data_IF_253372387296
#
_entry.id   IF_253372387296
#
_cell.length_a   1.000
_cell.length_b   1.000
_cell.length_c   1.000
_cell.angle_alpha   90.00
_cell.angle_beta   90.00
_cell.angle_gamma   90.00
#
_symmetry.space_group_name_H-M   'P 1'
#
loop_
_entity.id
_entity.type
_entity.pdbx_description
1 polymer ?
#
# COMPACT_ATOMS: atom_id res chain seq x y z
N UNK A 1 15.84 19.94 16.16
CA UNK A 1 15.03 19.14 15.17
C UNK A 1 15.35 18.93 13.83
N UNK A 2 14.89 18.21 13.00
CA UNK A 2 15.78 17.34 11.96
C UNK A 2 15.12 17.81 10.44
N UNK A 3 15.14 17.93 10.07
CA UNK A 3 15.68 18.47 8.27
C UNK A 3 15.91 17.27 7.71
N UNK A 4 14.64 16.72 7.02
CA UNK A 4 13.93 15.78 6.37
C UNK A 4 13.83 16.15 4.81
N UNK A 5 14.99 15.99 3.84
CA UNK A 5 14.78 15.98 2.41
C UNK A 5 13.55 14.94 1.87
N UNK A 6 12.59 15.10 1.29
CA UNK A 6 11.78 14.48 0.33
C UNK A 6 11.82 14.25 -0.97
N UNK A 7 12.62 12.98 -1.32
CA UNK A 7 12.32 12.54 -2.74
C UNK A 7 10.85 12.35 -3.44
N UNK A 8 10.76 12.76 -4.70
CA UNK A 8 9.57 12.36 -5.50
C UNK A 8 8.84 11.53 -5.03
N UNK A 9 9.42 10.00 -5.56
CA UNK A 9 9.21 8.97 -5.24
C UNK A 9 8.33 8.60 -4.09
N UNK A 10 8.63 9.45 -2.87
CA UNK A 10 7.62 9.67 -1.62
C UNK A 10 6.56 10.06 -1.89
N UNK A 11 6.63 11.31 -2.25
CA UNK A 11 5.98 11.48 -2.34
C UNK A 11 4.43 11.32 -3.04
N UNK A 12 5.01 10.39 -4.48
CA UNK A 12 4.13 9.94 -5.58
C UNK A 12 3.35 8.41 -5.16
N UNK A 13 4.21 7.53 -4.01
CA UNK A 13 3.72 6.75 -3.52
C UNK A 13 2.63 7.07 -2.73
N UNK A 14 3.34 8.08 -1.41
CA UNK A 14 2.32 8.08 -0.10
C UNK A 14 2.16 9.70 -0.21
N UNK A 15 1.30 10.22 -0.72
CA UNK A 15 1.05 11.85 -0.77
C UNK A 15 0.93 12.44 0.50
N UNK A 16 0.61 11.65 1.52
CA UNK A 16 0.48 12.39 2.89
C UNK A 16 1.81 11.73 3.87
N UNK A 17 2.51 11.53 3.45
CA UNK A 17 4.06 11.46 3.69
C UNK A 17 4.32 13.09 4.48
N UNK A 18 4.01 14.25 3.72
CA UNK A 18 3.74 15.07 3.95
C UNK A 18 3.91 16.26 5.83
N UNK A 19 2.72 14.95 6.19
CA UNK A 19 2.45 14.88 7.63
C UNK A 19 3.28 13.95 8.64
N UNK A 20 4.14 13.04 8.22
CA UNK A 20 4.31 12.30 8.86
C UNK A 20 5.77 12.17 9.55
N UNK A 21 6.20 13.63 9.56
CA UNK A 21 7.55 13.59 10.22
C UNK A 21 7.24 14.47 11.61
N UNK A 22 5.90 14.77 11.46
CA UNK A 22 5.41 15.17 13.36
C UNK A 22 6.16 16.84 13.61
N UNK A 23 7.45 16.95 14.74
CA UNK A 23 7.77 18.37 14.95
C UNK A 23 8.91 18.73 13.97
N UNK A 24 9.30 18.20 13.21
CA UNK A 24 10.56 18.31 12.17
C UNK A 24 9.83 19.24 11.08
N UNK A 25 11.15 19.39 10.08
CA UNK A 25 11.24 20.25 9.03
C UNK A 25 10.89 19.59 7.79
N UNK A 26 10.22 19.21 6.96
CA UNK A 26 10.37 18.95 6.00
C UNK A 26 10.53 19.39 4.48
N UNK A 27 11.79 19.31 3.89
CA UNK A 27 12.37 19.81 3.09
C UNK A 27 11.47 19.17 1.33
N UNK A 28 11.09 20.42 0.88
CA UNK A 28 11.14 19.77 -0.52
C UNK A 28 12.04 20.33 -1.44
N UNK A 29 13.14 19.66 -2.16
CA UNK A 29 13.84 20.08 -3.24
C UNK A 29 13.13 20.85 -4.40
N UNK A 30 13.70 22.28 -5.52
CA UNK A 30 12.38 22.59 -5.83
C UNK A 30 12.41 21.37 -7.21
N UNK A 31 13.55 21.12 -7.38
CA UNK A 31 13.72 19.74 -8.53
C UNK A 31 12.45 18.81 -7.80
N UNK A 32 12.35 18.41 -6.85
CA UNK A 32 11.02 17.51 -6.76
C UNK A 32 9.83 18.29 -7.11
N UNK A 33 9.42 19.51 -7.09
CA UNK A 33 8.24 19.96 -7.06
C UNK A 33 8.37 20.11 -9.17
N UNK A 34 9.56 20.15 -9.71
CA UNK A 34 9.44 20.51 -11.08
C UNK A 34 9.08 18.60 -11.41
N UNK A 35 9.88 17.90 -10.86
CA UNK A 35 9.30 16.48 -11.35
C UNK A 35 7.37 16.29 -11.11
N UNK A 36 6.92 16.52 -9.99
CA UNK A 36 5.77 16.48 -9.45
C UNK A 36 4.78 17.07 -10.53
N UNK A 37 5.10 18.28 -11.06
CA UNK A 37 4.18 19.36 -12.13
C UNK A 37 4.56 18.49 -13.44
N UNK A 38 5.32 17.67 -14.00
CA UNK A 38 5.84 16.95 -15.11
C UNK A 38 4.26 15.62 -15.03
N UNK A 39 4.67 15.08 -13.41
CA UNK A 39 4.23 13.69 -13.32
C UNK A 39 2.55 14.32 -13.11
N UNK A 40 2.41 15.20 -12.96
CA UNK A 40 0.19 15.50 -12.73
C UNK A 40 -0.21 15.45 -14.26
N UNK A 41 0.60 15.43 -15.05
CA UNK A 41 -0.05 15.17 -16.45
C UNK A 41 -0.03 13.62 -17.09
N UNK A 42 0.41 12.96 -15.86
CA UNK A 42 0.70 10.89 -16.34
C UNK A 42 -1.12 10.41 -15.90
N UNK A 43 -1.01 9.74 -16.80
CA UNK A 43 -2.93 9.02 -16.58
C UNK A 43 -2.24 7.82 -14.98
N UNK A 44 -3.77 7.18 -14.60
CA UNK A 44 -3.03 6.44 -13.65
C UNK A 44 -2.78 6.74 -12.03
N UNK A 45 -2.31 6.15 -11.15
CA UNK A 45 -2.12 6.52 -9.77
C UNK A 45 -1.20 7.42 -9.37
N UNK A 46 0.04 7.13 -10.38
CA UNK A 46 1.03 8.15 -10.04
C UNK A 46 1.02 9.72 -10.24
N UNK A 47 0.23 9.88 -11.55
CA UNK A 47 -0.40 11.32 -11.55
C UNK A 47 -1.40 11.59 -10.65
N UNK A 48 -2.40 11.03 -10.15
CA UNK A 48 -3.42 11.51 -9.60
C UNK A 48 -2.44 11.82 -8.06
N UNK A 49 -1.90 11.19 -7.95
CA UNK A 49 -0.78 11.13 -6.16
C UNK A 49 -0.23 12.92 -6.84
N UNK A 50 0.32 12.69 -7.88
CA UNK A 50 1.19 14.13 -8.34
C UNK A 50 0.20 15.55 -7.82
N UNK A 51 -1.18 15.19 -8.19
CA UNK A 51 -1.96 16.05 -8.34
C UNK A 51 -2.06 16.70 -7.17
N UNK A 52 -2.68 15.33 -6.17
CA UNK A 52 -2.97 15.43 -4.76
C UNK A 52 -1.79 16.22 -3.97
N UNK A 53 -0.75 16.06 -4.26
CA UNK A 53 0.43 17.11 -3.46
C UNK A 53 0.63 18.28 -4.33
N UNK A 54 0.26 18.50 -5.30
CA UNK A 54 0.73 19.88 -5.84
C UNK A 54 -0.21 21.09 -5.00
N UNK A 55 -1.96 20.18 -5.13
CA UNK A 55 -2.82 20.60 -4.60
C UNK A 55 -2.41 21.34 -3.03
N UNK A 56 -1.83 20.28 -2.52
CA UNK A 56 -1.78 20.54 -0.76
C UNK A 56 -0.50 21.29 -0.54
N UNK A 57 0.51 21.37 -1.80
CA UNK A 57 1.53 22.57 -1.96
C UNK A 57 0.97 24.11 -2.00
N UNK A 58 -0.12 23.73 -3.02
CA UNK A 58 -0.73 25.33 -3.08
C UNK A 58 -2.17 25.69 -2.21
N UNK A 59 -2.66 24.98 -1.45
CA UNK A 59 -3.16 25.34 -0.05
C UNK A 59 -2.28 25.69 0.91
N UNK A 60 -1.01 24.84 0.98
CA UNK A 60 0.01 25.82 1.83
C UNK A 60 0.69 26.74 1.83
N UNK A 61 0.49 27.57 0.53
CA UNK A 61 0.79 28.57 -0.06
C UNK A 61 0.43 29.85 0.37
N UNK A 62 -1.03 29.28 0.76
CA UNK A 62 -2.03 30.71 0.92
C UNK A 62 -2.03 30.80 2.39
N UNK A 63 -1.31 30.22 3.18
CA UNK A 63 -0.79 30.03 4.68
C UNK A 63 0.19 30.65 4.88
N UNK A 64 1.27 30.89 3.75
CA UNK A 64 2.41 31.21 4.03
C UNK A 64 3.33 31.01 3.05
N UNK A 65 4.54 31.83 3.01
CA UNK A 65 5.73 31.93 2.60
C UNK A 65 6.76 30.20 2.13
N UNK A 66 6.15 29.70 1.70
CA UNK A 66 7.04 28.15 1.49
C UNK A 66 8.17 28.42 1.53
N UNK A 67 8.85 29.29 0.66
CA UNK A 67 10.19 29.72 0.94
C UNK A 67 11.05 30.03 1.82
N UNK A 68 10.01 30.22 2.75
CA UNK A 68 10.52 30.87 4.66
C UNK A 68 10.28 29.74 5.54
N UNK A 69 9.82 28.59 4.71
CA UNK A 69 8.29 27.89 5.67
C UNK A 69 7.21 27.76 6.36
N UNK A 70 6.07 27.18 5.85
CA UNK A 70 4.81 27.17 6.59
C UNK A 70 4.66 26.06 7.45
N UNK A 71 4.17 26.39 8.62
CA UNK A 71 3.80 25.36 9.79
C UNK A 71 2.73 24.12 9.06
N UNK A 72 3.12 22.94 9.39
CA UNK A 72 2.11 21.84 9.19
C UNK A 72 1.76 20.68 10.18
N UNK A 73 0.41 20.63 10.43
CA UNK A 73 0.17 19.83 11.28
C UNK A 73 0.19 20.36 12.57
N UNK A 74 1.09 19.68 13.90
CA UNK A 74 0.70 20.40 15.17
C UNK A 74 2.25 21.26 15.35
N UNK A 75 3.16 21.08 15.12
CA UNK A 75 4.62 21.38 15.40
C UNK A 75 5.48 21.27 14.14
N UNK A 76 5.16 20.96 12.63
CA UNK A 76 5.94 20.20 11.68
C UNK A 76 6.31 21.60 11.13
N UNK A 77 7.68 21.65 10.24
CA UNK A 77 7.67 22.78 9.12
C UNK A 77 7.87 22.10 8.01
N UNK A 78 7.20 23.01 7.34
CA UNK A 78 7.25 22.47 5.28
C UNK A 78 7.56 23.38 4.44
N UNK A 79 8.83 23.77 3.96
CA UNK A 79 9.90 24.41 3.07
C UNK A 79 10.35 23.85 1.74
N UNK A 80 9.80 24.51 1.16
CA UNK A 80 10.70 24.41 -0.19
C UNK A 80 11.82 25.04 -0.13
N UNK A 81 13.08 24.43 -0.66
CA UNK A 81 14.00 24.88 -0.81
C UNK A 81 14.95 24.69 -2.29
N UNK A 82 16.20 25.73 -2.44
CA UNK A 82 16.47 26.10 -3.77
C UNK A 82 17.50 25.09 -4.00
N UNK A 83 18.06 24.56 -5.30
CA UNK A 83 18.54 23.23 -6.22
C UNK A 83 20.15 23.49 -5.77
N UNK A 84 20.50 24.47 -4.77
CA UNK A 84 22.05 24.73 -4.36
C UNK A 84 22.66 24.33 -5.09
N UNK A 85 22.83 24.97 -6.25
CA UNK A 85 23.55 24.73 -7.85
C UNK A 85 24.98 25.08 -7.91
N UNK A 86 25.53 25.92 -6.53
CA UNK A 86 27.00 26.48 -6.60
C UNK A 86 27.58 25.04 -5.78
N UNK A 87 26.80 24.05 -5.04
CA UNK A 87 27.50 22.87 -4.65
C UNK A 87 28.02 22.18 -5.55
N UNK A 88 29.35 21.78 -5.67
CA UNK A 88 29.92 20.53 -6.33
C UNK A 88 29.85 18.98 -5.97
N UNK A 89 29.67 18.28 -6.60
CA UNK A 89 29.80 16.73 -6.34
C UNK A 89 30.55 16.00 -6.97
N UNK A 90 31.33 15.08 -6.62
CA UNK A 90 32.18 14.30 -7.34
C UNK A 90 31.74 14.03 -8.78
N UNK A 91 32.53 14.33 -9.16
CA UNK A 91 32.55 14.03 -10.79
C UNK A 91 31.68 12.78 -11.53
N UNK A 92 31.31 11.67 -10.40
CA UNK A 92 30.66 10.37 -10.87
C UNK A 92 29.27 11.06 -10.44
N UNK A 93 28.78 11.77 -10.06
CA UNK A 93 27.36 12.25 -9.77
C UNK A 93 27.36 13.66 -10.70
N UNK A 94 27.04 13.48 -11.86
CA UNK A 94 26.97 15.08 -12.47
C UNK A 94 25.61 15.56 -12.06
N UNK A 95 25.12 16.63 -12.41
CA UNK A 95 24.17 17.33 -11.96
C UNK A 95 22.98 17.58 -12.34
N UNK A 96 23.03 16.91 -13.58
CA UNK A 96 22.07 16.90 -15.00
C UNK A 96 20.96 16.13 -14.43
N UNK A 97 21.05 15.09 -13.44
CA UNK A 97 20.46 14.14 -13.19
C UNK A 97 19.21 15.24 -11.86
N UNK A 98 18.02 14.64 -11.89
CA UNK A 98 17.37 15.32 -10.51
C UNK A 98 17.68 14.67 -9.32
N UNK A 99 17.79 13.15 -9.32
CA UNK A 99 18.18 12.35 -8.03
C UNK A 99 19.73 13.22 -7.82
N UNK A 100 20.44 13.80 -8.10
CA UNK A 100 21.98 14.39 -8.04
C UNK A 100 21.60 15.74 -7.75
N UNK A 101 20.59 16.48 -7.82
CA UNK A 101 20.00 17.86 -7.39
C UNK A 101 19.88 17.38 -6.09
N UNK A 102 18.96 16.51 -5.62
CA UNK A 102 18.33 16.77 -4.74
C UNK A 102 19.53 15.98 -3.60
N UNK A 103 20.58 15.24 -3.61
CA UNK A 103 22.10 15.38 -3.29
C UNK A 103 22.78 16.46 -3.02
N UNK A 104 22.65 17.36 -4.23
CA UNK A 104 22.88 18.69 -3.71
C UNK A 104 22.72 19.70 -2.46
N UNK A 105 21.12 19.65 -2.82
CA UNK A 105 20.41 20.27 -1.34
C UNK A 105 20.33 19.57 -0.36
N UNK A 106 20.90 18.76 -0.49
CA UNK A 106 21.23 17.84 1.41
C UNK A 106 22.99 18.09 1.66
N UNK A 107 23.86 17.98 0.66
CA UNK A 107 25.27 18.79 1.27
C UNK A 107 25.05 19.88 1.43
N UNK A 108 24.15 20.87 0.33
CA UNK A 108 24.31 22.60 1.00
C UNK A 108 23.38 22.69 1.71
N UNK A 109 22.27 22.30 2.42
CA UNK A 109 21.77 22.31 3.64
C UNK A 109 22.90 22.02 4.52
N UNK A 110 23.32 20.75 4.89
CA UNK A 110 24.31 19.93 5.60
C UNK A 110 25.43 21.37 6.06
N UNK A 111 25.58 21.80 4.93
CA UNK A 111 26.66 23.29 5.43
C UNK A 111 26.24 24.11 6.17
N UNK A 112 25.15 24.47 5.21
CA UNK A 112 24.17 25.91 5.98
C UNK A 112 23.36 25.85 7.26
N UNK A 113 23.04 24.72 7.82
CA UNK A 113 22.25 24.31 8.84
C UNK A 113 23.02 23.59 9.95
N UNK A 114 22.20 23.72 11.25
CA UNK A 114 23.36 23.17 12.26
C UNK A 114 22.68 21.79 12.90
N UNK A 115 21.03 21.43 12.43
CA UNK A 115 20.38 20.56 12.66
C UNK A 115 20.36 18.96 11.67
N UNK A 116 20.24 18.11 11.73
CA UNK A 116 20.28 16.83 11.10
C UNK A 116 20.07 16.91 9.74
N UNK A 117 19.88 16.86 8.46
CA UNK A 117 19.92 17.00 6.91
C UNK A 117 19.74 14.83 6.82
N UNK A 118 18.40 14.53 6.82
CA UNK A 118 17.86 13.39 6.47
C UNK A 118 17.40 12.93 4.92
N UNK A 119 18.01 12.35 4.10
CA UNK A 119 17.28 12.46 2.85
C UNK A 119 16.35 11.33 3.17
N UNK A 120 14.95 11.18 2.68
CA UNK A 120 14.20 10.52 2.61
C UNK A 120 13.61 9.77 1.20
N UNK A 121 14.14 8.75 0.88
CA UNK A 121 13.67 8.26 -0.18
C UNK A 121 13.71 6.52 -0.55
N UNK A 122 12.90 5.86 -1.04
CA UNK A 122 12.61 4.43 -1.38
C UNK A 122 13.65 3.94 -2.61
N UNK A 123 14.29 5.22 -3.18
CA UNK A 123 15.57 4.30 -4.17
C UNK A 123 16.81 4.41 -3.57
N UNK A 124 17.13 2.57 -3.65
CA UNK A 124 18.01 2.30 -3.33
C UNK A 124 19.50 2.90 -3.84
N UNK A 125 19.73 3.32 -5.14
CA UNK A 125 20.76 3.68 -5.48
C UNK A 125 20.91 5.22 -5.10
N UNK A 126 19.78 6.04 -5.29
CA UNK A 126 19.80 7.46 -4.28
C UNK A 126 19.83 7.30 -2.82
N UNK A 127 19.92 6.28 -2.15
CA UNK A 127 20.50 6.16 -0.76
C UNK A 127 21.99 5.85 -0.99
N UNK A 128 22.39 5.22 -1.80
CA UNK A 128 23.78 4.75 -1.72
C UNK A 128 25.01 6.03 -1.84
N UNK A 129 24.48 6.87 -2.89
CA UNK A 129 24.66 7.82 -3.51
C UNK A 129 25.17 8.89 -2.02
N UNK A 130 23.72 8.94 -1.47
CA UNK A 130 23.84 9.79 -0.04
C UNK A 130 24.69 9.51 0.75
N UNK A 131 25.05 7.99 0.98
CA UNK A 131 25.89 7.35 1.74
C UNK A 131 27.56 7.85 1.71
N UNK A 132 28.23 7.92 -0.07
CA UNK A 132 29.15 8.61 -0.84
C UNK A 132 29.25 10.01 -0.52
N UNK A 133 28.43 10.40 -0.29
CA UNK A 133 28.53 12.12 0.25
C UNK A 133 28.10 12.03 1.94
N UNK A 134 28.30 10.82 2.86
CA UNK A 134 28.38 11.42 4.10
C UNK A 134 26.94 11.83 4.79
N UNK A 135 25.71 11.71 3.89
CA UNK A 135 24.37 12.44 4.38
C UNK A 135 23.80 10.79 4.62
N UNK A 136 23.14 11.14 5.99
CA UNK A 136 22.10 10.11 6.38
C UNK A 136 21.25 9.77 5.23
N UNK A 137 20.49 8.59 5.04
CA UNK A 137 19.41 8.54 3.97
C UNK A 137 18.53 7.18 4.33
N UNK A 138 16.92 7.69 4.95
CA UNK A 138 16.18 6.40 5.48
C UNK A 138 15.23 6.04 4.09
N UNK A 139 15.02 4.97 4.66
CA UNK A 139 13.52 4.51 3.56
C UNK A 139 12.05 5.19 4.04
N UNK A 140 11.45 5.63 3.13
CA UNK A 140 10.15 6.07 3.75
C UNK A 140 9.53 4.43 3.57
N UNK A 141 9.11 4.38 4.86
CA UNK A 141 8.55 2.88 5.74
C UNK A 141 7.27 4.20 6.16
N UNK A 142 5.72 4.02 5.00
CA UNK A 142 4.48 4.82 5.16
C UNK A 142 4.03 3.61 6.54
N UNK A 143 3.23 4.01 7.47
CA UNK A 143 2.42 3.16 8.50
C UNK A 143 1.88 2.90 7.76
N UNK A 144 1.36 2.67 6.48
CA UNK A 144 0.05 2.13 5.80
C UNK A 144 0.21 1.25 5.22
N UNK A 145 1.47 0.81 5.29
CA UNK A 145 1.82 -1.01 4.92
C UNK A 145 1.72 -1.22 5.98
N UNK A 146 1.78 -0.96 7.50
CA UNK A 146 0.88 -1.93 8.50
C UNK A 146 -0.43 -1.73 8.47
N UNK A 147 -1.43 -0.52 8.31
CA UNK A 147 -2.39 -0.94 8.03
C UNK A 147 -3.06 -1.57 6.91
N UNK A 148 -2.28 -1.65 5.62
CA UNK A 148 -2.67 -2.55 4.51
C UNK A 148 -2.71 -3.75 4.92
N UNK A 149 -1.69 -4.33 5.74
CA UNK A 149 -1.42 -5.58 6.30
C UNK A 149 -2.58 -5.83 6.95
N UNK A 150 -2.57 -4.84 8.10
CA UNK A 150 -3.91 -5.46 9.18
C UNK A 150 -5.33 -4.99 8.44
N UNK A 151 -5.48 -4.65 7.25
CA UNK A 151 -6.59 -4.69 6.47
C UNK A 151 -7.71 -5.68 6.35
N UNK A 152 -8.39 -5.83 6.59
CA UNK A 152 -9.41 -7.26 6.58
C UNK A 152 -9.95 -7.42 5.65
N UNK A 153 -9.44 -8.15 4.63
CA UNK A 153 -9.48 -8.21 2.95
C UNK A 153 -11.16 -9.09 2.30
N UNK A 154 -11.94 -9.46 3.46
CA UNK A 154 -12.79 -10.46 3.41
C UNK A 154 -12.36 -12.17 3.06
N UNK A 155 -10.65 -12.04 2.78
CA UNK A 155 -10.53 -13.51 2.08
C UNK A 155 -9.14 -13.74 3.03
N UNK A 156 -9.08 -15.22 2.78
CA UNK A 156 -7.43 -15.67 3.86
C UNK A 156 -7.09 -17.05 2.96
N UNK A 157 -5.55 -16.82 3.22
CA UNK A 157 -4.89 -18.35 2.70
C UNK A 157 -4.37 -19.05 4.17
N UNK A 158 -5.18 -20.61 4.25
CA UNK A 158 -4.87 -21.19 5.71
C UNK A 158 -4.53 -22.69 5.22
N UNK A 159 -3.87 -23.22 6.40
CA UNK A 159 -3.66 -25.07 6.37
C UNK A 159 -4.62 -25.78 7.18
N UNK A 160 -4.97 -26.67 6.58
CA UNK A 160 -5.86 -27.32 7.03
C UNK A 160 -5.21 -29.19 7.32
N UNK A 161 -4.71 -30.07 8.63
CA UNK A 161 -4.91 -31.43 8.62
C UNK A 161 -5.76 -32.42 7.25
N UNK A 162 -4.42 -32.85 6.39
CA UNK A 162 -5.68 -33.68 5.60
C UNK A 162 -6.50 -34.47 6.03
N UNK A 163 -6.84 -34.93 7.17
CA UNK A 163 -7.53 -35.53 7.42
C UNK A 163 -9.01 -34.91 7.19
N UNK A 164 -9.12 -33.94 7.60
CA UNK A 164 -10.44 -32.72 7.18
C UNK A 164 -10.92 -32.82 5.72
N UNK A 165 -10.08 -32.74 5.03
CA UNK A 165 -10.30 -32.80 3.61
C UNK A 165 -11.04 -33.67 2.88
N UNK A 166 -11.02 -34.78 3.22
CA UNK A 166 -11.97 -36.17 2.82
C UNK A 166 -13.28 -35.92 3.36
N UNK A 167 -13.83 -35.12 4.41
CA UNK A 167 -15.07 -34.85 4.56
C UNK A 167 -16.13 -33.51 4.94
N UNK A 168 -15.23 -32.54 4.43
CA UNK A 168 -15.29 -31.27 3.77
C UNK A 168 -16.86 -30.78 3.28
N UNK A 169 -16.42 -31.80 2.39
CA UNK A 169 -17.76 -31.48 1.56
C UNK A 169 -19.08 -31.50 2.01
N UNK A 170 -19.06 -32.26 3.08
CA UNK A 170 -20.07 -33.26 3.99
C UNK A 170 -20.40 -32.33 5.28
N UNK A 171 -19.58 -32.20 6.05
CA UNK A 171 -19.45 -31.84 7.44
C UNK A 171 -18.97 -30.60 7.53
N UNK A 172 -17.77 -29.98 6.71
CA UNK A 172 -16.87 -28.52 7.33
C UNK A 172 -15.83 -29.08 7.52
N UNK A 173 -15.16 -27.67 7.89
CA UNK A 173 -14.26 -28.32 9.12
C UNK A 173 -14.14 -27.12 10.07
N UNK A 174 -14.16 -27.10 11.43
CA UNK A 174 -14.16 -26.60 12.61
C UNK A 174 -12.91 -25.19 12.43
N UNK A 175 -13.33 -24.26 12.40
CA UNK A 175 -12.35 -23.16 12.82
C UNK A 175 -11.12 -23.18 13.51
N UNK A 176 -11.30 -24.24 14.54
CA UNK A 176 -10.09 -24.33 15.68
C UNK A 176 -9.17 -25.04 14.81
N UNK A 177 -9.11 -25.58 13.84
CA UNK A 177 -7.83 -26.92 13.14
C UNK A 177 -7.12 -26.23 12.24
N UNK A 178 -7.77 -25.18 12.04
CA UNK A 178 -7.23 -24.33 10.65
C UNK A 178 -6.01 -23.43 10.99
N UNK A 179 -4.81 -23.59 10.50
CA UNK A 179 -3.46 -22.49 10.77
C UNK A 179 -2.81 -21.47 9.67
N UNK A 180 -2.25 -20.69 10.36
CA UNK A 180 -1.04 -20.56 9.09
C UNK A 180 0.32 -20.74 9.43
N UNK A 181 1.42 -20.61 8.60
CA UNK A 181 2.63 -20.85 9.71
C UNK A 181 3.36 -19.46 9.37
N UNK A 182 4.65 -19.08 10.57
CA UNK A 182 4.55 -17.77 10.40
C UNK A 182 6.36 -17.93 9.95
N UNK A 183 6.93 -16.90 9.91
CA UNK A 183 8.14 -16.81 9.16
C UNK A 183 9.12 -17.75 10.08
N UNK A 184 9.34 -18.42 11.04
CA UNK A 184 9.40 -19.25 11.82
C UNK A 184 8.94 -20.82 11.01
N UNK A 185 8.07 -21.32 10.58
CA UNK A 185 7.12 -22.26 9.83
C UNK A 185 6.54 -22.78 11.60
N UNK A 186 6.07 -22.14 12.45
CA UNK A 186 5.40 -22.28 13.37
C UNK A 186 3.86 -22.14 12.99
N UNK A 187 3.09 -23.14 14.10
CA UNK A 187 1.66 -23.33 13.78
C UNK A 187 0.72 -21.29 14.21
N UNK A 188 0.08 -20.67 13.70
CA UNK A 188 -0.41 -19.61 14.12
C UNK A 188 -2.03 -20.06 14.22
N UNK A 189 -2.76 -20.04 15.08
CA UNK A 189 -4.43 -19.93 14.88
C UNK A 189 -4.66 -18.96 14.44
N UNK A 190 -5.57 -18.63 13.34
CA UNK A 190 -5.72 -16.97 13.20
C UNK A 190 -7.55 -17.09 13.25
N UNK A 191 -7.37 -15.76 14.29
CA UNK A 191 -9.06 -15.28 14.29
C UNK A 191 -9.52 -14.87 13.03
N UNK A 192 -10.69 -15.96 12.93
CA UNK A 192 -11.85 -16.08 11.42
C UNK A 192 -12.98 -15.17 12.22
N UNK A 193 -13.89 -14.59 10.95
CA UNK A 193 -14.44 -13.70 11.30
C UNK A 193 -15.85 -14.61 10.50
N UNK A 194 -17.11 -13.88 11.05
CA UNK A 194 -18.64 -14.49 10.21
C UNK A 194 -18.39 -14.37 8.46
N UNK A 195 -18.70 -14.78 7.58
CA UNK A 195 -18.66 -14.60 6.43
C UNK A 195 -17.35 -14.40 5.61
N UNK A 196 -16.04 -14.57 6.23
CA UNK A 196 -14.94 -15.17 6.11
C UNK A 196 -14.69 -15.72 4.88
N UNK A 197 -13.99 -15.39 3.40
CA UNK A 197 -13.54 -16.59 2.66
C UNK A 197 -12.20 -16.90 2.90
N UNK A 198 -11.74 -18.59 2.67
CA UNK A 198 -10.74 -19.02 2.61
C UNK A 198 -10.54 -19.95 1.64
N UNK A 199 -8.85 -19.72 1.40
CA UNK A 199 -8.29 -20.49 0.52
C UNK A 199 -7.87 -21.65 1.35
N UNK A 200 -7.96 -22.77 1.53
CA UNK A 200 -8.20 -24.16 2.25
C UNK A 200 -7.06 -25.13 1.64
N UNK A 201 -5.60 -25.26 1.96
CA UNK A 201 -4.50 -25.66 1.39
C UNK A 201 -4.43 -27.21 2.53
N UNK A 202 -4.23 -28.49 1.60
CA UNK A 202 -3.72 -29.15 2.52
C UNK A 202 -2.38 -29.02 3.41
N UNK A 203 -2.44 -29.92 4.53
CA UNK A 203 -0.87 -29.65 5.23
C UNK A 203 0.72 -30.94 4.74
N UNK A 204 -0.12 -31.36 4.11
CA UNK A 204 0.41 -32.38 3.24
C UNK A 204 0.91 -32.62 1.57
N UNK A 205 -0.36 -31.53 0.71
CA UNK A 205 0.13 -31.53 -0.26
C UNK A 205 -0.26 -30.08 -0.86
N UNK A 206 0.02 -29.41 -1.35
CA UNK A 206 0.54 -28.23 -2.20
C UNK A 206 -0.60 -28.39 -3.59
N UNK A 207 -1.01 -29.63 -4.11
CA UNK A 207 -1.85 -29.77 -5.08
C UNK A 207 -3.26 -29.57 -4.69
N UNK A 208 -3.41 -30.29 -3.02
CA UNK A 208 -5.12 -30.02 -2.71
C UNK A 208 -5.06 -28.56 -1.85
N UNK A 209 -6.32 -28.23 -2.89
CA UNK A 209 -6.87 -27.07 -1.96
C UNK A 209 -8.13 -27.42 -2.13
N UNK A 210 -8.79 -26.32 -1.30
CA UNK A 210 -11.00 -26.31 -1.64
C UNK A 210 -10.62 -24.83 -1.12
N UNK A 211 -11.77 -24.66 -1.52
CA UNK A 211 -12.61 -22.84 -0.94
C UNK A 211 -13.97 -22.97 -0.17
N UNK A 212 -13.74 -22.21 1.06
CA UNK A 212 -14.70 -22.45 2.07
C UNK A 212 -15.29 -21.20 2.32
N UNK A 213 -16.02 -20.62 2.71
CA UNK A 213 -16.20 -19.43 3.73
C UNK A 213 -16.63 -20.28 5.09
N UNK A 214 -16.36 -18.92 6.49
CA UNK A 214 -16.58 -19.25 7.79
C UNK A 214 -17.74 -19.00 8.22
N UNK A 215 -18.97 -19.95 8.91
CA UNK A 215 -20.11 -19.85 8.74
C UNK A 215 -19.95 -20.55 10.94
N UNK A 216 -20.33 -19.63 11.26
CA UNK A 216 -20.00 -19.68 13.15
C UNK A 216 -18.65 -20.51 13.21
N UNK A 217 -18.79 -21.53 13.86
CA UNK A 217 -17.58 -22.21 14.31
C UNK A 217 -17.12 -23.71 13.22
N UNK A 218 -17.56 -22.99 12.13
CA UNK A 218 -17.12 -23.78 10.64
C UNK A 218 -16.76 -23.50 9.64
N UNK A 219 -15.79 -24.12 8.49
CA UNK A 219 -15.63 -23.74 7.46
C UNK A 219 -15.95 -24.62 7.24
N UNK A 220 -17.59 -23.44 5.67
CA UNK A 220 -18.35 -24.05 4.86
C UNK A 220 -18.05 -24.49 3.37
N UNK A 221 -17.91 -25.31 2.59
CA UNK A 221 -18.11 -25.52 1.24
C UNK A 221 -18.67 -24.23 0.77
N UNK A 222 -18.33 -23.36 -0.17
CA UNK A 222 -19.41 -22.52 -0.94
C UNK A 222 -20.77 -23.30 -1.83
N UNK A 223 -21.92 -22.38 -1.52
CA UNK A 223 -23.11 -23.58 -1.50
C UNK A 223 -23.14 -22.78 -3.59
N UNK A 224 -22.67 -21.77 -3.47
CA UNK A 224 -23.08 -21.14 -5.41
C UNK A 224 -21.70 -21.46 -6.04
N UNK A 225 -20.78 -22.27 -5.78
CA UNK A 225 -19.74 -23.19 -6.56
C UNK A 225 -19.83 -23.09 -7.82
N UNK A 226 -20.85 -23.74 -8.17
CA UNK A 226 -21.76 -24.59 -9.29
C UNK A 226 -22.47 -23.49 -9.87
N UNK A 227 -23.00 -22.50 -9.60
CA UNK A 227 -23.92 -21.60 -10.34
C UNK A 227 -23.28 -20.84 -11.60
N UNK A 228 -23.94 -20.07 -12.37
CA UNK A 228 -23.75 -19.60 -13.46
C UNK A 228 -24.43 -18.70 -13.93
N UNK A 229 -24.43 -17.55 -13.30
CA UNK A 229 -25.45 -16.72 -13.33
C UNK A 229 -25.10 -15.68 -14.95
N UNK A 230 -26.28 -15.81 -15.45
CA UNK A 230 -25.76 -15.84 -16.80
C UNK A 230 -24.98 -16.31 -17.84
N UNK A 231 -25.11 -17.66 -17.19
CA UNK A 231 -23.74 -18.88 -18.05
C UNK A 231 -22.55 -18.14 -17.76
N UNK A 232 -22.09 -16.66 -17.16
CA UNK A 232 -20.80 -16.81 -16.42
C UNK A 232 -19.89 -17.61 -15.42
N UNK A 233 -19.03 -18.33 -15.41
CA UNK A 233 -18.35 -18.83 -14.89
C UNK A 233 -17.11 -17.85 -14.19
N UNK A 234 -17.13 -18.74 -12.65
CA UNK A 234 -15.88 -17.54 -11.99
C UNK A 234 -14.32 -18.68 -12.60
N UNK A 235 -13.10 -17.74 -13.08
CA UNK A 235 -12.04 -18.39 -13.35
C UNK A 235 -10.83 -18.02 -12.52
N UNK A 236 -11.39 -17.64 -11.36
CA UNK A 236 -10.23 -17.90 -9.67
C UNK A 236 -10.83 -17.56 -8.55
N UNK A 237 -10.32 -18.05 -7.88
CA UNK A 237 -10.82 -17.75 -6.59
C UNK A 237 -11.06 -16.75 -5.91
N UNK A 238 -10.69 -15.55 -6.31
CA UNK A 238 -11.91 -14.24 -5.85
C UNK A 238 -13.02 -14.04 -6.83
N UNK A 239 -12.77 -14.31 -7.78
CA UNK A 239 -14.37 -14.13 -8.91
C UNK A 239 -15.03 -15.45 -8.14
N UNK A 240 -14.84 -16.80 -7.32
CA UNK A 240 -15.94 -17.68 -6.29
C UNK A 240 -16.01 -16.84 -5.33
N UNK A 241 -15.64 -16.54 -4.25
CA UNK A 241 -15.82 -15.58 -3.58
C UNK A 241 -16.75 -14.52 -3.71
N UNK A 242 -16.37 -13.56 -5.27
CA UNK A 242 -17.17 -12.53 -5.35
C UNK A 242 -18.63 -13.21 -5.49
N UNK A 243 -18.79 -13.83 -6.64
CA UNK A 243 -20.25 -14.72 -6.78
C UNK A 243 -20.83 -15.32 -5.39
N UNK A 244 -20.16 -16.34 -5.19
CA UNK A 244 -20.96 -16.70 -3.50
C UNK A 244 -20.87 -14.95 -2.55
N UNK A 245 -20.14 -14.67 -1.98
CA UNK A 245 -21.22 -13.53 -1.50
C UNK A 245 -22.49 -12.32 -2.18
N UNK A 246 -22.14 -12.20 -3.70
CA UNK A 246 -23.32 -11.77 -4.23
C UNK A 246 -24.54 -12.56 -4.37
N UNK A 247 -24.80 -13.53 -4.63
CA UNK A 247 -25.80 -15.04 -3.83
C UNK A 247 -26.01 -15.52 -3.09
N UNK A 248 -25.89 -14.35 -1.83
CA UNK A 248 -26.14 -14.82 -0.37
C UNK A 248 -27.43 -14.54 -0.09
N UNK A 249 -28.39 -14.53 0.84
CA UNK A 249 -29.68 -14.10 0.97
C UNK A 249 -29.09 -12.84 2.07
N UNK A 250 -30.11 -11.36 1.79
CA UNK A 250 -29.82 -10.43 2.07
C UNK A 250 -29.59 -10.60 4.16
N UNK A 251 -30.09 -11.68 4.44
CA UNK A 251 -30.63 -12.18 5.73
C UNK A 251 -29.14 -12.74 6.42
N UNK A 252 -28.35 -13.18 5.64
CA UNK A 252 -26.63 -13.76 5.92
C UNK A 252 -25.93 -12.44 5.28
N UNK A 253 -26.11 -11.51 4.34
CA UNK A 253 -25.11 -10.69 3.57
C UNK A 253 -25.63 -9.74 2.93
N UNK A 254 -26.43 -8.71 4.10
CA UNK A 254 -27.10 -7.79 3.23
C UNK A 254 -26.85 -6.43 3.19
N UNK A 255 -25.14 -6.58 3.03
CA UNK A 255 -23.96 -5.45 2.61
C UNK A 255 -22.64 -6.18 1.76
N UNK A 256 -22.50 -6.01 0.80
CA UNK A 256 -21.48 -6.25 0.28
C UNK A 256 -20.50 -5.26 -0.44
N UNK A 257 -19.18 -4.92 0.23
CA UNK A 257 -18.42 -4.17 -0.40
C UNK A 257 -17.29 -5.21 -0.91
N UNK A 258 -16.99 -4.57 -2.64
CA UNK A 258 -16.22 -5.12 -3.32
C UNK A 258 -15.13 -4.43 -3.62
N UNK A 259 -13.92 -4.81 -3.58
CA UNK A 259 -12.55 -3.32 -3.62
C UNK A 259 -12.01 -4.90 -4.82
N UNK A 260 -11.15 -3.63 -5.70
CA UNK A 260 -9.97 -4.50 -6.43
C UNK A 260 -9.78 -3.32 -7.97
N UNK A 261 -8.79 -4.07 -8.40
CA UNK A 261 -8.61 -3.15 -9.48
C UNK A 261 -9.55 -3.15 -10.36
N UNK A 262 -9.34 -2.24 -11.36
CA UNK A 262 -9.62 -1.67 -12.80
C UNK A 262 -9.92 -2.99 -13.82
N UNK A 263 -10.63 -3.75 -14.30
CA UNK A 263 -10.66 -4.32 -15.70
C UNK A 263 -10.68 -5.91 -14.52
N UNK A 264 -10.74 -5.71 -13.08
CA UNK A 264 -11.32 -7.40 -12.43
C UNK A 264 -13.12 -8.02 -12.62
N UNK A 265 -13.59 -7.35 -13.55
CA UNK A 265 -14.57 -7.67 -14.11
C UNK A 265 -15.80 -7.60 -12.73
N UNK A 266 -15.81 -6.75 -11.33
CA UNK A 266 -16.26 -6.36 -10.86
C UNK A 266 -18.15 -5.86 -11.57
N UNK A 267 -17.99 -5.20 -12.00
CA UNK A 267 -19.72 -4.69 -12.51
C UNK A 267 -20.20 -5.93 -13.33
N UNK A 268 -19.29 -6.63 -14.21
CA UNK A 268 -20.04 -7.46 -14.82
C UNK A 268 -20.67 -8.40 -14.29
N UNK A 269 -19.72 -8.92 -13.31
CA UNK A 269 -20.33 -9.87 -12.13
C UNK A 269 -21.50 -9.09 -11.44
N UNK A 270 -21.60 -8.11 -10.87
CA UNK A 270 -22.56 -7.70 -9.94
C UNK A 270 -23.73 -7.67 -11.16
N UNK A 271 -23.98 -7.03 -12.01
CA UNK A 271 -24.89 -7.10 -13.32
C UNK A 271 -25.81 -8.64 -13.53
N UNK A 272 -24.46 -9.64 -13.87
CA UNK A 272 -25.03 -11.08 -13.66
C UNK A 272 -25.70 -11.63 -13.10
N UNK A 273 -25.29 -11.50 -12.02
CA UNK A 273 -25.80 -11.65 -10.43
C UNK A 273 -27.27 -11.23 -10.01
N UNK A 274 -27.08 -9.94 -10.42
CA UNK A 274 -28.11 -9.21 -10.28
C UNK A 274 -29.74 -9.13 -11.00
N UNK A 275 -29.29 -9.74 -12.14
CA UNK A 275 -30.28 -10.12 -13.26
C UNK A 275 -30.65 -11.40 -13.06
N UNK A 276 -30.01 -12.30 -12.24
CA UNK A 276 -30.43 -13.87 -12.41
C UNK A 276 -31.76 -13.60 -10.79
#
# INVERSE_FOLDING_TARGET
>A
MKNYVIDTNVLIQAPNALWAFQENRIVIPLVVVEELDHLKKAEGEKGANARKVIRCLEQLRHQGDLLKGVRIGQEGILQIEKNFVYVELPEELPDDRADNRILQVCVGMREKEKDPVILVTKDLLLRLKAQLLGIQAEDFEAEQVEEQKLQYTGRDEVFVPEEYFKDFKKKGIPVAVVYKADEQGEKVYPELTENQFLILRSDQSEKKSQLGRVEGEMIRKLAYRKAEPYGIRPRNAGQYFFQEALMQPAEKAPLVIVKGMAGTSKTFYSLAVGLE
#
